data_IF_314864953360
#
_entry.id   IF_314864953360
#
_cell.length_a   1.000
_cell.length_b   1.000
_cell.length_c   1.000
_cell.angle_alpha   90.00
_cell.angle_beta   90.00
_cell.angle_gamma   90.00
#
_symmetry.space_group_name_H-M   'P 1'
#
loop_
_entity.id
_entity.type
_entity.pdbx_description
1 polymer ?
#
# COMPACT_ATOMS: atom_id res chain seq x y z
N UNK A 1 -7.76 6.47 -17.89
CA UNK A 1 -7.29 5.37 -17.39
C UNK A 1 -7.51 3.89 -18.55
N UNK A 2 -6.38 3.54 -18.99
CA UNK A 2 -6.68 2.39 -19.80
C UNK A 2 -7.55 1.27 -18.73
N UNK A 3 -9.49 0.87 -19.73
CA UNK A 3 -9.64 -0.02 -19.08
C UNK A 3 -9.56 -1.39 -20.09
N UNK A 4 -9.65 -2.98 -18.91
CA UNK A 4 -9.78 -3.93 -20.10
C UNK A 4 -11.36 -4.30 -20.43
N UNK A 5 -11.42 -3.71 -21.87
CA UNK A 5 -12.62 -4.28 -22.50
C UNK A 5 -13.42 -5.60 -21.58
N UNK A 6 -12.99 -6.51 -21.17
CA UNK A 6 -13.50 -7.52 -20.94
C UNK A 6 -14.08 -7.58 -19.08
N UNK A 7 -13.43 -6.43 -18.51
CA UNK A 7 -13.67 -5.93 -17.44
C UNK A 7 -15.37 -5.84 -17.23
N UNK A 8 -16.13 -6.32 -15.86
CA UNK A 8 -17.00 -6.18 -15.91
C UNK A 8 -17.49 -4.56 -14.97
N UNK A 9 -18.69 -3.92 -15.03
CA UNK A 9 -18.17 -3.00 -14.05
C UNK A 9 -18.43 -3.01 -12.74
N UNK A 10 -18.72 -4.41 -12.35
CA UNK A 10 -19.03 -4.90 -10.88
C UNK A 10 -17.22 -5.29 -10.62
N UNK A 11 -16.46 -5.55 -11.35
CA UNK A 11 -14.81 -5.88 -11.19
C UNK A 11 -13.91 -4.49 -11.18
N UNK A 12 -14.24 -3.68 -11.71
CA UNK A 12 -14.18 -2.23 -11.80
C UNK A 12 -14.59 -2.29 -10.69
N UNK A 13 -15.34 -1.24 -10.01
CA UNK A 13 -16.17 -1.25 -8.65
C UNK A 13 -15.07 -1.33 -7.50
N UNK A 14 -14.68 -3.07 -7.75
CA UNK A 14 -14.01 -3.80 -6.67
C UNK A 14 -12.95 -3.23 -6.66
N UNK A 15 -12.20 -3.25 -8.02
CA UNK A 15 -10.72 -2.60 -8.09
C UNK A 15 -10.56 -1.14 -7.62
N UNK A 16 -11.36 -0.04 -8.06
CA UNK A 16 -11.17 1.13 -7.46
C UNK A 16 -11.76 1.40 -5.67
N UNK A 17 -12.52 0.18 -5.27
CA UNK A 17 -12.43 0.22 -3.85
C UNK A 17 -11.66 -0.23 -3.04
N UNK A 18 -10.53 -1.24 -3.53
CA UNK A 18 -9.38 -1.88 -3.28
C UNK A 18 -8.41 -0.51 -3.33
N UNK A 19 -8.06 -0.06 -4.29
CA UNK A 19 -7.17 1.21 -4.59
C UNK A 19 -7.93 2.25 -3.32
N UNK A 20 -8.50 2.63 -3.57
CA UNK A 20 -9.13 3.55 -2.76
C UNK A 20 -9.17 2.89 -1.22
N UNK A 21 -8.79 2.17 -0.52
CA UNK A 21 -8.60 1.60 0.47
C UNK A 21 -7.10 1.39 1.13
N UNK A 22 -6.30 0.93 -0.21
CA UNK A 22 -4.91 1.05 0.00
C UNK A 22 -4.88 2.63 0.21
N UNK A 23 -5.04 3.28 -0.63
CA UNK A 23 -4.41 5.19 -0.51
C UNK A 23 -4.82 5.49 0.85
N UNK A 24 -6.01 5.36 1.44
CA UNK A 24 -6.93 5.45 2.99
C UNK A 24 -5.52 5.27 3.95
N UNK A 25 -5.29 3.97 3.43
CA UNK A 25 -4.23 3.50 4.39
C UNK A 25 -2.66 3.78 4.48
N UNK A 26 -2.28 4.59 3.16
CA UNK A 26 -1.51 4.93 2.70
C UNK A 26 -1.20 6.34 3.55
N UNK A 27 -2.22 7.06 3.33
CA UNK A 27 -2.33 8.49 4.34
C UNK A 27 -2.34 8.55 5.45
N UNK A 28 -2.48 6.99 6.27
CA UNK A 28 -2.21 7.18 7.31
C UNK A 28 -1.22 6.82 8.37
N UNK A 29 0.05 6.41 7.25
CA UNK A 29 1.15 6.18 7.86
C UNK A 29 2.05 7.14 8.04
N UNK A 30 3.37 7.45 8.89
CA UNK A 30 4.03 8.63 8.95
C UNK A 30 4.41 8.78 7.59
N UNK A 31 5.07 10.00 7.13
CA UNK A 31 5.13 10.43 6.08
C UNK A 31 6.22 9.45 5.64
N UNK A 32 7.59 9.61 5.92
CA UNK A 32 8.99 8.77 5.78
C UNK A 32 8.31 7.05 5.52
N UNK A 33 7.27 6.18 6.27
CA UNK A 33 7.35 5.28 5.56
C UNK A 33 6.33 5.01 4.61
N UNK A 34 5.43 6.09 4.59
CA UNK A 34 4.70 6.53 3.50
C UNK A 34 5.32 6.47 2.07
N UNK A 35 6.17 7.13 2.20
CA UNK A 35 7.48 7.87 0.91
C UNK A 35 8.34 6.60 0.54
N UNK A 36 8.22 5.38 1.76
CA UNK A 36 9.07 4.41 1.44
C UNK A 36 8.52 3.09 0.23
N UNK A 37 7.32 3.24 1.47
CA UNK A 37 6.58 1.86 1.00
C UNK A 37 5.87 2.45 -0.94
N UNK A 38 5.15 3.83 -1.10
CA UNK A 38 4.85 3.94 -1.98
C UNK A 38 6.26 3.90 -3.42
N UNK A 39 7.23 4.54 -3.26
CA UNK A 39 8.47 4.54 -3.97
C UNK A 39 9.10 3.02 -4.35
N UNK A 40 8.99 2.03 -3.39
CA UNK A 40 9.17 0.37 -3.24
C UNK A 40 8.21 0.08 -3.83
N UNK A 41 6.85 0.36 -3.91
CA UNK A 41 6.05 -0.59 -4.14
C UNK A 41 4.86 -0.27 -5.24
N UNK A 42 5.13 0.93 -5.59
CA UNK A 42 4.28 1.47 -6.19
C UNK A 42 5.02 2.03 -7.52
N UNK A 43 6.00 2.58 -7.31
CA UNK A 43 6.74 3.50 -8.71
C UNK A 43 7.67 1.90 -8.73
N UNK A 44 8.01 1.27 -7.83
CA UNK A 44 9.01 0.27 -8.31
C UNK A 44 10.33 0.35 -8.07
N UNK A 45 11.10 1.18 -7.60
CA UNK A 45 12.07 2.18 -7.40
C UNK A 45 12.93 0.92 -6.20
N UNK A 46 14.31 0.26 -6.73
CA UNK A 46 15.53 0.31 -5.66
C UNK A 46 15.51 0.66 -4.73
N UNK A 47 16.00 -0.01 -3.63
CA UNK A 47 16.35 0.64 -2.28
C UNK A 47 17.44 1.98 -2.58
N UNK A 48 18.51 1.29 -2.81
CA UNK A 48 19.21 2.60 -3.16
C UNK A 48 18.70 3.88 -3.95
N UNK A 49 17.87 3.95 -5.04
CA UNK A 49 17.12 5.23 -5.39
C UNK A 49 16.69 5.62 -4.27
N UNK A 50 15.47 4.71 -3.69
CA UNK A 50 15.01 5.22 -2.57
C UNK A 50 15.65 6.09 -1.64
N UNK A 51 17.01 5.87 -1.26
CA UNK A 51 17.82 6.14 -0.39
C UNK A 51 18.19 7.62 -0.96
N UNK A 52 18.50 7.60 -1.94
CA UNK A 52 18.96 8.68 -2.60
C UNK A 52 17.87 9.84 -2.61
N UNK A 53 16.48 9.82 -2.63
CA UNK A 53 15.38 10.65 -3.01
C UNK A 53 15.06 11.21 -1.38
N UNK A 54 15.26 9.63 -0.58
CA UNK A 54 14.99 10.51 0.69
C UNK A 54 15.91 11.20 1.73
N UNK A 55 17.37 10.65 1.43
CA UNK A 55 18.07 11.23 1.71
C UNK A 55 18.50 10.62 2.72
N UNK A 56 18.39 9.47 2.66
CA UNK A 56 18.81 8.42 4.10
C UNK A 56 19.55 7.30 3.85
N UNK A 57 19.78 6.23 4.41
CA UNK A 57 20.85 4.87 4.51
C UNK A 57 19.92 3.92 3.78
N UNK A 58 20.50 2.92 3.06
CA UNK A 58 19.34 2.04 2.71
C UNK A 58 19.05 1.08 3.59
N UNK A 59 19.99 0.84 4.71
CA UNK A 59 19.08 0.43 6.00
C UNK A 59 18.13 1.41 6.43
N UNK A 60 17.75 2.74 6.30
CA UNK A 60 16.90 3.48 7.00
C UNK A 60 15.57 2.91 6.25
N UNK A 61 15.78 2.90 4.95
CA UNK A 61 14.78 2.26 3.66
C UNK A 61 14.35 1.15 4.00
N UNK A 62 15.34 0.10 4.14
CA UNK A 62 14.75 -1.62 4.50
C UNK A 62 13.86 -1.00 5.73
N UNK A 63 13.84 -0.58 6.77
CA UNK A 63 13.90 -0.12 8.03
C UNK A 63 12.06 0.33 7.51
N UNK A 64 11.83 1.30 7.25
CA UNK A 64 10.87 2.17 7.00
C UNK A 64 10.51 1.50 5.90
N UNK A 65 10.23 0.58 4.92
CA UNK A 65 9.39 0.11 4.24
C UNK A 65 9.13 -1.14 5.25
N UNK A 66 9.76 -2.17 5.93
CA UNK A 66 8.81 -3.04 6.70
C UNK A 66 8.54 -2.57 7.63
N UNK A 67 8.49 -1.03 8.24
CA UNK A 67 7.63 -0.82 9.09
C UNK A 67 6.23 -0.73 8.73
N UNK A 68 6.01 0.48 7.43
CA UNK A 68 4.86 1.05 6.69
C UNK A 68 4.52 -0.96 5.86
N UNK A 69 4.98 -1.55 5.46
CA UNK A 69 3.86 -2.18 5.24
C UNK A 69 2.98 -3.54 6.66
N UNK A 70 3.78 -3.85 7.79
CA UNK A 70 3.49 -3.87 8.79
C UNK A 70 2.12 -3.31 9.12
N UNK A 71 2.93 -1.80 9.07
CA UNK A 71 0.99 -0.87 9.39
C UNK A 71 0.10 -1.00 8.22
N UNK A 72 0.41 -1.08 7.00
CA UNK A 72 -0.56 -1.34 6.02
C UNK A 72 -1.20 -2.40 6.79
N UNK A 73 -1.01 -3.52 6.86
CA UNK A 73 -1.44 -4.68 6.89
C UNK A 73 -2.31 -4.38 7.66
N UNK A 74 -2.45 -4.45 9.06
CA UNK A 74 -3.00 -3.95 9.86
C UNK A 74 -4.00 -2.69 9.78
N UNK A 75 -4.37 -2.15 9.40
CA UNK A 75 -4.85 -1.13 8.76
C UNK A 75 -5.33 -1.64 7.59
N UNK A 76 -5.24 -2.54 6.65
CA UNK A 76 -6.17 -2.77 5.77
C UNK A 76 -6.89 -4.11 6.54
N UNK A 77 -6.28 -4.88 7.29
CA UNK A 77 -6.97 -6.02 7.92
C UNK A 77 -8.09 -5.55 8.78
N UNK A 78 -8.27 -4.33 9.73
CA UNK A 78 -8.64 -3.67 10.52
C UNK A 78 -10.46 -3.22 9.18
N UNK A 79 -9.54 -2.75 7.95
CA UNK A 79 -10.95 -2.26 7.56
C UNK A 79 -11.84 -3.32 7.10
N UNK A 80 -11.18 -4.66 6.54
CA UNK A 80 -11.99 -5.62 6.13
C UNK A 80 -13.05 -5.83 7.38
N UNK A 81 -12.20 -6.30 8.86
CA UNK A 81 -12.94 -6.51 9.47
C UNK A 81 -14.08 -5.49 9.59
N UNK A 82 -13.97 -3.84 9.72
CA UNK A 82 -15.39 -3.08 9.71
C UNK A 82 -16.31 -3.22 8.10
N UNK A 83 -15.57 -3.74 7.15
CA UNK A 83 -16.84 -4.37 6.25
C UNK A 83 -17.17 -5.65 6.25
N UNK A 84 -17.15 -6.15 7.36
CA UNK A 84 -17.61 -7.84 7.17
C UNK A 84 -17.02 -8.92 6.64
N UNK A 85 -15.93 -8.67 5.90
CA UNK A 85 -15.34 -10.04 5.20
C UNK A 85 -14.52 -10.54 6.55
N UNK A 86 -15.07 -11.54 6.36
CA UNK A 86 -14.51 -12.50 7.33
C UNK A 86 -13.44 -13.85 7.17
N UNK A 87 -12.19 -13.56 7.24
CA UNK A 87 -11.18 -14.44 7.12
C UNK A 87 -11.21 -15.48 7.45
N UNK A 88 -11.31 -15.57 8.31
CA UNK A 88 -11.55 -16.91 9.20
C UNK A 88 -10.92 -17.53 9.49
N UNK A 89 -10.41 -17.26 10.20
CA UNK A 89 -10.28 -17.53 9.95
C UNK A 89 -10.07 -18.30 10.45
N UNK A 90 -9.53 -18.64 10.48
CA UNK A 90 -9.27 -19.03 11.10
C UNK A 90 -8.86 -18.81 11.14
#
# INVERSE_FOLDING_TARGET
EPTDPAESAEARLQRTAREDALQAALDRLPERQRQAVALRHIDGLANPEIATILDVGVEAVESLTARGKRALAKLLGARRDALGYDDDKT
#
